data_IF_330691346755
#
_entry.id   IF_330691346755
#
_cell.length_a   1.000
_cell.length_b   1.000
_cell.length_c   1.000
_cell.angle_alpha   90.00
_cell.angle_beta   90.00
_cell.angle_gamma   90.00
#
_symmetry.space_group_name_H-M   'P 1'
#
loop_
_entity.id
_entity.type
_entity.pdbx_description
1 polymer ?
#
# COMPACT_ATOMS: atom_id res chain seq x y z
N UNK A 1 29.35 -3.01 -7.84
CA UNK A 1 28.06 -2.72 -6.88
C UNK A 1 27.10 -3.01 -7.10
N UNK A 2 26.54 -4.27 -7.15
CA UNK A 2 25.33 -4.89 -7.71
C UNK A 2 24.18 -3.95 -6.65
N UNK A 3 23.40 -3.00 -7.61
CA UNK A 3 22.03 -3.02 -7.20
C UNK A 3 21.31 -4.18 -6.54
N UNK A 4 20.76 -4.34 -5.18
CA UNK A 4 20.13 -5.11 -4.87
C UNK A 4 18.92 -5.15 -5.16
N UNK A 5 17.88 -5.43 -6.66
CA UNK A 5 16.36 -5.72 -6.75
C UNK A 5 15.97 -4.77 -5.18
N UNK A 6 15.71 -3.12 -5.25
CA UNK A 6 14.78 -3.18 -4.28
C UNK A 6 13.44 -3.94 -3.90
N UNK A 7 12.67 -4.24 -2.82
CA UNK A 7 11.66 -4.87 -2.83
C UNK A 7 10.41 -4.34 -3.63
N UNK A 8 9.22 -4.75 -4.27
CA UNK A 8 8.33 -4.42 -5.30
C UNK A 8 7.54 -3.74 -4.23
N UNK A 9 6.32 -2.73 -4.73
CA UNK A 9 5.47 -2.51 -3.90
C UNK A 9 4.44 -3.32 -3.58
N UNK A 10 4.05 -4.63 -4.02
CA UNK A 10 3.52 -5.58 -3.93
C UNK A 10 4.45 -6.11 -2.54
N UNK A 11 5.48 -6.55 -2.44
CA UNK A 11 6.62 -6.93 -1.67
C UNK A 11 6.49 -6.34 -0.24
N UNK A 12 6.58 -4.98 -0.55
CA UNK A 12 6.81 -3.96 0.52
C UNK A 12 5.35 -3.64 1.03
N UNK A 13 4.09 -3.99 0.11
CA UNK A 13 2.94 -3.77 0.74
C UNK A 13 2.62 -5.18 1.81
N UNK A 14 2.62 -6.32 1.32
CA UNK A 14 2.79 -7.68 2.29
C UNK A 14 3.63 -7.76 3.52
N UNK A 15 4.49 -7.21 3.47
CA UNK A 15 5.63 -7.30 4.57
C UNK A 15 4.67 -6.09 5.39
N UNK A 16 4.32 -5.02 5.20
CA UNK A 16 3.72 -4.37 5.99
C UNK A 16 2.37 -4.92 6.48
N UNK A 17 1.87 -5.68 6.07
CA UNK A 17 0.15 -6.75 5.82
C UNK A 17 0.54 -7.64 6.99
N UNK A 18 1.55 -8.29 6.97
CA UNK A 18 1.92 -9.55 7.43
C UNK A 18 2.48 -9.48 8.97
N UNK A 19 3.08 -8.04 9.17
CA UNK A 19 3.59 -7.76 10.51
C UNK A 19 2.41 -7.55 11.46
N UNK A 20 2.82 -8.34 12.69
CA UNK A 20 1.80 -7.76 13.59
C UNK A 20 1.64 -6.04 14.06
N UNK A 21 0.11 -5.74 14.57
CA UNK A 21 0.03 -4.47 14.53
C UNK A 21 0.73 -3.94 16.24
N UNK A 22 1.42 -2.64 16.42
CA UNK A 22 1.54 -2.57 17.73
C UNK A 22 0.38 -3.16 18.72
N UNK A 23 -0.44 -3.00 18.65
CA UNK A 23 -1.65 -3.60 19.55
C UNK A 23 -2.00 -4.92 19.74
N UNK A 24 -1.09 -5.47 19.21
CA UNK A 24 -1.54 -7.12 19.25
C UNK A 24 -2.20 -8.10 18.75
N UNK A 25 -3.39 -7.48 17.53
CA UNK A 25 -4.02 -7.93 17.22
C UNK A 25 -3.35 -8.17 15.61
N UNK A 26 -3.63 -8.90 14.38
CA UNK A 26 -3.89 -8.92 13.08
C UNK A 26 -3.90 -7.60 12.72
N UNK A 27 -3.20 -6.44 11.72
CA UNK A 27 -3.69 -5.19 11.23
C UNK A 27 -5.09 -5.23 10.53
N UNK A 28 -5.81 -6.40 9.89
CA UNK A 28 -6.94 -5.92 9.62
C UNK A 28 -8.17 -6.06 10.16
N UNK A 29 -7.51 -6.40 12.15
CA UNK A 29 -8.87 -6.34 13.00
C UNK A 29 -8.81 -5.41 13.99
N UNK A 30 -7.68 -4.67 13.55
CA UNK A 30 -6.90 -3.83 14.83
C UNK A 30 -8.12 -2.47 14.59
N UNK A 31 -8.58 -2.01 15.34
CA UNK A 31 -9.75 -0.99 15.28
C UNK A 31 -8.96 0.20 15.34
N UNK A 32 -7.66 0.43 15.55
CA UNK A 32 -6.69 1.56 15.68
C UNK A 32 -6.42 1.46 14.24
N UNK A 33 -5.59 0.34 13.92
CA UNK A 33 -4.26 0.14 12.25
C UNK A 33 -5.64 -0.24 11.49
N UNK A 34 -6.68 -0.92 11.15
CA UNK A 34 -7.65 -1.05 10.41
C UNK A 34 -8.21 0.17 9.83
N UNK A 35 -8.22 0.59 7.72
CA UNK A 35 -8.70 1.91 7.65
C UNK A 35 -10.40 1.56 7.51
N UNK A 36 -11.40 1.88 7.27
CA UNK A 36 -12.86 2.31 7.06
C UNK A 36 -13.02 2.26 5.52
N UNK A 37 -14.07 1.56 5.15
CA UNK A 37 -13.65 1.52 3.90
C UNK A 37 -13.86 2.85 3.25
N UNK A 38 -14.67 4.12 3.79
CA UNK A 38 -14.70 5.35 3.60
C UNK A 38 -12.95 5.63 3.26
N UNK A 39 -12.01 5.75 4.12
CA UNK A 39 -10.73 5.79 4.05
C UNK A 39 -10.12 5.34 3.07
N UNK A 40 -10.22 4.30 3.03
CA UNK A 40 -9.72 3.34 1.65
C UNK A 40 -10.21 3.72 0.28
N UNK A 41 -11.44 4.11 0.04
CA UNK A 41 -11.63 5.03 -0.68
C UNK A 41 -10.83 6.51 -1.16
N UNK A 42 -10.91 7.36 0.20
CA UNK A 42 -9.76 8.73 -0.05
C UNK A 42 -8.56 8.24 -0.69
N UNK A 43 -7.92 7.01 0.19
CA UNK A 43 -6.57 7.49 -0.21
C UNK A 43 -6.37 7.02 -1.77
N UNK A 44 -7.14 5.89 -2.24
CA UNK A 44 -7.49 6.06 -4.04
C UNK A 44 -7.26 6.65 -5.03
N UNK A 45 -8.14 7.69 -4.32
CA UNK A 45 -8.47 9.03 -5.01
C UNK A 45 -7.40 9.94 -4.98
N UNK A 46 -7.01 10.03 -3.99
CA UNK A 46 -5.51 11.17 -3.76
C UNK A 46 -4.75 10.26 -4.58
N UNK A 47 -4.23 8.93 -4.23
CA UNK A 47 -3.16 8.35 -5.34
C UNK A 47 -3.61 8.34 -6.73
N UNK A 48 -4.56 8.63 -7.05
CA UNK A 48 -4.69 8.64 -8.85
C UNK A 48 -4.40 10.16 -8.89
N UNK A 49 -4.83 11.15 -8.11
CA UNK A 49 -4.21 12.15 -8.19
C UNK A 49 -2.84 12.49 -8.05
N UNK A 50 -2.29 11.73 -7.43
CA UNK A 50 -0.82 11.98 -6.82
C UNK A 50 0.62 11.00 -7.80
N UNK A 51 -0.27 10.02 -8.66
CA UNK A 51 0.48 9.87 -10.00
C UNK A 51 0.56 10.58 -11.10
N UNK A 52 1.69 10.87 -11.19
CA UNK A 52 2.43 11.64 -12.40
C UNK A 52 1.99 11.11 -14.01
N UNK A 53 2.00 11.26 -14.86
CA UNK A 53 1.33 10.82 -16.40
C UNK A 53 2.13 9.47 -16.83
N UNK A 54 3.38 9.15 -16.47
CA UNK A 54 4.38 8.17 -16.84
C UNK A 54 3.66 6.68 -15.79
N UNK A 55 3.34 7.31 -14.26
CA UNK A 55 2.72 6.02 -13.57
C UNK A 55 1.47 6.10 -14.04
N UNK A 56 0.43 6.96 -14.50
CA UNK A 56 -0.59 6.33 -14.67
C UNK A 56 -0.86 5.53 -15.92
N UNK A 57 0.18 5.37 -16.86
CA UNK A 57 0.34 4.83 -17.76
C UNK A 57 0.74 3.43 -18.01
N UNK A 58 1.47 3.01 -16.69
CA UNK A 58 2.20 1.57 -16.46
C UNK A 58 1.04 0.84 -15.76
N UNK A 59 0.63 1.31 -15.05
CA UNK A 59 -0.66 1.06 -14.12
C UNK A 59 -1.89 0.49 -15.40
N UNK A 60 -2.23 1.03 -16.39
CA UNK A 60 -3.27 0.77 -17.65
C UNK A 60 -2.75 -0.47 -18.28
N UNK A 61 -1.19 -0.44 -18.64
CA UNK A 61 -0.79 -1.66 -19.51
C UNK A 61 -0.55 -3.05 -18.72
N UNK A 62 -0.87 -3.27 -17.26
CA UNK A 62 -0.77 -4.69 -16.28
C UNK A 62 -2.43 -4.86 -16.00
#
# INVERSE_FOLDING_TARGET
>A
MNRKAGMTVEEAFEAGFSEPCDHGTPPSDCPRCRLTDAEIGRLVVLLRGALTPQQRDARTAA
#
